data_IF_211133626381
#
_entry.id   IF_211133626381
#
_cell.length_a   1.000
_cell.length_b   1.000
_cell.length_c   1.000
_cell.angle_alpha   90.00
_cell.angle_beta   90.00
_cell.angle_gamma   90.00
#
_symmetry.space_group_name_H-M   'P 1'
#
loop_
_entity.id
_entity.type
_entity.pdbx_description
1 polymer ?
#
# COMPACT_ATOMS: atom_id res chain seq x y z
N UNK A 1 14.50 -12.35 -21.44
CA UNK A 1 13.33 -11.64 -21.43
C UNK A 1 13.51 -11.20 -20.02
N UNK A 2 13.03 -10.18 -19.34
CA UNK A 2 13.14 -9.79 -18.23
C UNK A 2 11.62 -10.63 -17.59
N UNK A 3 11.58 -10.97 -16.77
CA UNK A 3 10.58 -11.59 -16.05
C UNK A 3 9.12 -10.72 -15.49
N UNK A 4 9.90 -9.43 -15.88
CA UNK A 4 9.14 -8.19 -15.21
C UNK A 4 8.90 -7.01 -15.90
N UNK A 5 8.27 -6.05 -16.01
CA UNK A 5 8.39 -5.17 -16.39
C UNK A 5 7.71 -4.12 -15.27
N UNK A 6 9.46 -3.09 -15.48
CA UNK A 6 9.50 -2.09 -14.46
C UNK A 6 8.80 -0.78 -15.49
N UNK A 7 7.88 -0.57 -14.36
CA UNK A 7 8.02 1.35 -14.66
C UNK A 7 8.23 2.24 -14.00
N UNK A 8 8.63 3.31 -13.84
CA UNK A 8 9.18 3.89 -12.69
C UNK A 8 8.22 5.54 -12.67
N UNK A 9 7.63 6.00 -12.18
CA UNK A 9 6.64 7.35 -11.84
C UNK A 9 7.20 8.32 -11.13
N UNK A 10 7.86 9.67 -11.28
CA UNK A 10 8.21 10.12 -9.98
C UNK A 10 7.84 11.88 -10.95
N UNK A 11 6.04 12.49 -11.00
CA UNK A 11 5.98 13.67 -11.27
C UNK A 11 5.43 14.39 -10.08
N UNK A 12 5.77 15.65 -10.08
CA UNK A 12 5.23 16.33 -8.89
C UNK A 12 3.64 16.86 -9.18
N UNK A 13 3.20 15.81 -8.44
CA UNK A 13 1.70 15.01 -8.48
C UNK A 13 1.33 14.33 -7.38
N UNK A 14 0.38 14.11 -7.17
CA UNK A 14 -0.17 13.65 -5.72
C UNK A 14 0.39 11.67 -5.73
N UNK A 15 0.41 11.08 -4.83
CA UNK A 15 0.70 9.80 -4.52
C UNK A 15 -0.18 8.71 -5.92
N UNK A 16 -1.45 9.32 -5.68
CA UNK A 16 -2.23 8.41 -6.51
C UNK A 16 -2.39 8.98 -8.08
N UNK A 17 -2.10 10.13 -8.34
CA UNK A 17 -1.76 10.18 -9.75
C UNK A 17 -0.63 9.84 -10.31
N UNK A 18 0.46 9.27 -9.28
CA UNK A 18 1.90 8.79 -10.08
C UNK A 18 1.50 7.16 -10.04
N UNK A 19 0.49 6.70 -8.98
CA UNK A 19 0.35 5.48 -9.13
C UNK A 19 -0.55 5.05 -9.95
N UNK A 20 -1.75 5.77 -10.23
CA UNK A 20 -2.64 5.12 -11.20
C UNK A 20 -1.72 5.51 -12.78
N UNK A 21 -0.65 6.37 -13.01
CA UNK A 21 0.06 6.60 -14.28
C UNK A 21 0.61 4.62 -14.18
N UNK A 22 1.43 4.48 -13.49
CA UNK A 22 1.72 3.20 -13.00
C UNK A 22 0.89 2.04 -13.40
N UNK A 23 -0.46 2.11 -13.06
CA UNK A 23 -1.27 1.09 -13.47
C UNK A 23 -1.55 0.79 -15.02
N UNK A 24 -1.78 2.49 -15.52
CA UNK A 24 -2.20 2.90 -16.93
C UNK A 24 -0.89 1.91 -17.57
N UNK A 25 -0.05 2.28 -17.58
CA UNK A 25 1.38 1.52 -17.91
C UNK A 25 1.42 -0.31 -17.77
N UNK A 26 0.87 -0.68 -16.95
CA UNK A 26 1.17 -2.16 -16.17
C UNK A 26 -0.04 -2.93 -17.45
N UNK A 27 0.71 -4.20 -17.98
CA UNK A 27 -0.04 -4.79 -18.81
C UNK A 27 -0.33 -5.85 -18.10
N UNK A 28 0.47 -6.20 -17.07
CA UNK A 28 0.80 -7.77 -16.40
C UNK A 28 -1.17 -7.86 -15.40
N UNK A 29 -1.56 -9.20 -15.50
CA UNK A 29 -2.38 -9.47 -14.48
C UNK A 29 -2.04 -9.40 -12.91
N UNK A 30 -0.83 -9.48 -12.19
CA UNK A 30 -0.97 -9.00 -11.15
C UNK A 30 0.61 -7.57 -10.94
N UNK A 31 0.11 -6.85 -10.31
CA UNK A 31 1.34 -5.38 -10.34
C UNK A 31 2.18 -5.70 -8.70
N UNK A 32 3.50 -5.53 -9.11
CA UNK A 32 3.34 -5.04 -7.40
C UNK A 32 4.19 -3.45 -7.49
N UNK A 33 3.61 -2.91 -6.79
CA UNK A 33 3.86 -1.64 -6.16
C UNK A 33 5.13 -1.17 -5.04
N UNK A 34 6.21 -0.73 -5.48
CA UNK A 34 6.88 -0.34 -4.52
C UNK A 34 7.25 1.71 -4.39
N UNK A 35 7.03 2.02 -2.82
CA UNK A 35 7.47 3.28 -3.16
C UNK A 35 8.93 3.71 -3.08
N UNK A 36 9.09 4.70 -3.28
CA UNK A 36 11.23 4.91 -3.83
C UNK A 36 11.59 5.37 -2.45
N UNK A 37 11.10 5.21 -1.37
CA UNK A 37 11.93 5.09 0.24
C UNK A 37 11.48 4.11 0.83
N UNK A 38 11.36 2.67 -0.06
CA UNK A 38 11.40 1.35 0.34
C UNK A 38 12.78 0.69 0.68
N UNK A 39 13.37 0.55 1.51
CA UNK A 39 14.80 -0.03 1.85
C UNK A 39 15.01 -1.93 2.14
N UNK A 40 15.99 -1.90 2.58
CA UNK A 40 16.48 -3.52 2.66
C UNK A 40 15.42 -4.38 1.66
N UNK A 41 15.21 -4.70 0.24
CA UNK A 41 14.32 -5.75 -0.13
C UNK A 41 15.14 -6.26 -0.22
N UNK A 42 14.82 -7.90 0.51
CA UNK A 42 15.17 -9.03 0.51
C UNK A 42 15.28 -9.79 -1.23
N UNK A 43 16.34 -10.59 -1.50
CA UNK A 43 16.45 -11.54 -3.02
C UNK A 43 15.51 -11.81 -3.10
N UNK A 44 14.87 -11.94 -4.39
CA UNK A 44 13.32 -12.59 -4.82
C UNK A 44 11.75 -11.73 -3.92
N UNK A 45 11.75 -11.22 -3.44
CA UNK A 45 10.92 -10.40 -2.27
C UNK A 45 9.61 -10.43 -3.04
N UNK A 46 9.87 -9.78 -4.46
CA UNK A 46 8.85 -9.38 -5.37
C UNK A 46 7.91 -10.89 -5.92
N UNK A 47 8.68 -11.49 -6.18
CA UNK A 47 8.20 -12.92 -6.06
C UNK A 47 7.72 -13.27 -4.90
N UNK A 48 8.02 -13.29 -3.96
CA UNK A 48 7.66 -13.89 -2.78
C UNK A 48 6.23 -13.24 -2.46
N UNK A 49 5.79 -11.66 -3.03
CA UNK A 49 4.35 -11.66 -2.83
C UNK A 49 3.75 -11.90 -4.13
N UNK A 50 4.09 -12.03 -5.18
CA UNK A 50 3.21 -12.79 -5.85
C UNK A 50 2.76 -14.15 -5.76
N UNK A 51 3.66 -14.91 -5.32
CA UNK A 51 3.21 -16.35 -5.20
C UNK A 51 2.13 -16.65 -4.06
N UNK A 52 2.05 -15.66 -2.89
CA UNK A 52 0.73 -15.62 -2.35
C UNK A 52 -0.44 -15.16 -3.34
N UNK A 53 -0.45 -14.25 -3.88
CA UNK A 53 -1.65 -14.13 -4.68
C UNK A 53 -1.75 -15.51 -5.63
N UNK A 54 -0.78 -15.98 -6.10
CA UNK A 54 -1.27 -17.52 -6.85
C UNK A 54 -1.74 -18.35 -5.89
N UNK A 55 -0.95 -18.71 -5.01
CA UNK A 55 -1.52 -19.95 -4.20
C UNK A 55 -2.83 -19.56 -3.34
N UNK A 56 -3.10 -18.18 -2.71
CA UNK A 56 -3.92 -17.77 -2.17
C UNK A 56 -5.76 -16.88 -3.08
N UNK A 57 -6.01 -17.66 -3.82
CA UNK A 57 -6.88 -17.52 -5.22
C UNK A 57 -7.89 -16.13 -4.08
N UNK A 58 -8.31 -16.16 -2.71
CA UNK A 58 -8.97 -15.13 -2.03
C UNK A 58 -8.27 -14.03 -2.12
N UNK A 59 -7.02 -13.84 -1.77
CA UNK A 59 -6.22 -12.59 -1.15
C UNK A 59 -6.38 -11.89 -2.33
N UNK A 60 -6.92 -10.68 -2.03
CA UNK A 60 -6.96 -9.40 -3.03
C UNK A 60 -5.80 -8.44 -3.54
N UNK A 61 -4.90 -8.69 -2.28
CA UNK A 61 -3.73 -7.75 -1.79
C UNK A 61 -2.52 -8.68 -0.69
N UNK A 62 -1.33 -8.35 -0.84
CA UNK A 62 -0.90 -8.88 -0.18
C UNK A 62 0.31 -7.99 0.29
N UNK A 63 0.76 -7.12 1.38
CA UNK A 63 2.10 -6.58 1.58
C UNK A 63 3.18 -7.28 2.05
N UNK A 64 4.13 -6.74 1.71
CA UNK A 64 5.27 -6.83 2.64
C UNK A 64 5.51 -6.38 3.85
N UNK A 65 5.75 -6.80 4.94
CA UNK A 65 6.09 -6.36 6.39
C UNK A 65 6.82 -5.02 6.19
N UNK A 66 6.25 -4.09 6.21
CA UNK A 66 7.14 -2.62 6.79
C UNK A 66 7.48 -2.66 8.23
N UNK A 67 8.52 -1.72 8.59
CA UNK A 67 9.82 -1.55 9.59
C UNK A 67 10.01 -0.25 9.25
N UNK A 68 10.04 -0.08 11.14
CA UNK A 68 10.91 1.44 10.85
C UNK A 68 12.49 1.12 10.68
N UNK A 69 13.45 1.85 10.87
CA UNK A 69 14.63 1.47 10.73
C UNK A 69 15.46 0.96 12.64
N UNK A 70 14.22 0.80 13.45
CA UNK A 70 14.80 0.05 14.74
C UNK A 70 14.17 -0.93 14.90
N UNK A 71 14.13 -1.62 13.67
CA UNK A 71 13.66 -3.09 13.35
C UNK A 71 12.29 -3.28 14.04
N UNK A 72 11.37 -1.98 14.54
CA UNK A 72 9.87 -2.62 14.90
C UNK A 72 9.29 -2.61 13.78
N UNK A 73 7.55 -2.97 13.84
CA UNK A 73 6.87 -2.75 12.50
C UNK A 73 6.34 -1.38 13.15
N UNK A 74 6.19 -0.80 11.40
CA UNK A 74 5.55 0.32 11.04
C UNK A 74 4.23 0.37 11.61
N UNK A 75 3.70 1.85 12.12
CA UNK A 75 2.82 1.72 12.67
C UNK A 75 1.09 1.88 12.18
N UNK A 76 1.20 1.83 10.30
CA UNK A 76 -0.37 1.62 10.05
C UNK A 76 -0.50 -0.25 9.83
N UNK A 77 0.34 -1.13 10.25
CA UNK A 77 0.46 -2.73 9.67
C UNK A 77 0.53 -3.28 10.97
N UNK A 78 -0.08 -2.53 12.67
CA UNK A 78 -0.24 -3.49 14.28
C UNK A 78 -1.41 -3.96 14.21
N UNK A 79 -1.55 -5.05 13.32
CA UNK A 79 -2.76 -6.11 13.00
C UNK A 79 -2.03 -7.48 14.15
N UNK A 80 -2.66 -7.78 14.63
CA UNK A 80 -2.00 -9.16 15.60
C UNK A 80 -1.02 -9.84 15.01
N UNK A 81 -0.12 -10.57 16.00
CA UNK A 81 1.05 -11.38 15.26
C UNK A 81 0.53 -11.99 14.44
N UNK A 82 1.84 -12.86 13.71
CA UNK A 82 1.20 -13.99 12.05
C UNK A 82 0.50 -15.02 13.03
N UNK A 83 -0.37 -15.54 11.74
CA UNK A 83 -0.50 -17.01 12.45
C UNK A 83 0.70 -17.86 12.19
N UNK A 84 1.13 -18.52 13.39
CA UNK A 84 2.21 -18.71 13.47
C UNK A 84 3.20 -19.77 12.44
N UNK A 85 2.24 -20.86 11.92
CA UNK A 85 2.03 -21.99 10.75
C UNK A 85 2.37 -21.28 9.30
N UNK A 86 1.94 -20.19 8.92
CA UNK A 86 1.99 -19.95 7.44
C UNK A 86 2.68 -18.49 6.72
N UNK A 87 3.20 -17.84 8.72
CA UNK A 87 4.49 -16.54 7.92
C UNK A 87 3.11 -15.64 7.10
N UNK A 88 2.00 -15.87 7.05
CA UNK A 88 1.26 -14.86 6.98
C UNK A 88 0.71 -13.96 8.11
N UNK A 89 0.04 -12.91 7.81
CA UNK A 89 -1.06 -12.11 8.61
C UNK A 89 -2.38 -11.38 8.12
N UNK A 90 -3.38 -12.11 8.35
CA UNK A 90 -4.78 -11.03 7.55
C UNK A 90 -4.60 -10.21 8.34
N UNK A 91 -4.87 -8.66 7.50
CA UNK A 91 -4.75 -7.46 8.05
C UNK A 91 -6.56 -6.54 7.64
N UNK A 92 -6.43 -5.71 8.07
CA UNK A 92 -8.05 -5.03 7.72
C UNK A 92 -7.80 -4.27 6.62
N UNK A 93 -6.82 -3.26 6.78
CA UNK A 93 -6.06 -2.62 5.50
C UNK A 93 -4.93 -2.89 5.06
N UNK A 94 -3.98 -2.47 4.44
CA UNK A 94 -2.88 -2.73 3.92
C UNK A 94 -2.32 -1.09 2.95
N UNK A 95 -0.53 -1.06 3.42
CA UNK A 95 -0.34 0.00 2.72
C UNK A 95 0.15 -0.65 1.49
N UNK A 96 0.07 0.25 0.78
CA UNK A 96 0.80 -0.14 -1.03
C UNK A 96 2.24 0.67 -1.21
N UNK A 97 2.51 0.72 -0.04
CA UNK A 97 4.17 1.24 -0.41
C UNK A 97 5.03 0.40 -0.49
N UNK A 98 5.01 -1.22 -0.48
CA UNK A 98 5.36 -2.04 -0.74
C UNK A 98 4.26 -3.45 -0.94
N UNK A 99 3.81 -3.98 -2.13
CA UNK A 99 2.65 -4.52 -1.93
C UNK A 99 2.52 -5.04 -3.32
N UNK A 100 1.69 -6.51 -3.42
CA UNK A 100 1.33 -6.82 -4.99
C UNK A 100 -0.05 -7.26 -4.79
N UNK A 101 -0.75 -6.87 -6.00
CA UNK A 101 -2.41 -7.05 -6.15
C UNK A 101 -3.03 -7.64 -7.49
N UNK A 102 -3.83 -7.87 -7.67
CA UNK A 102 -4.32 -8.30 -9.30
C UNK A 102 -4.70 -7.06 -9.51
N UNK A 103 -4.19 -6.95 -10.96
CA UNK A 103 -4.63 -5.34 -12.06
C UNK A 103 -6.09 -5.74 -12.79
N UNK A 104 -7.02 -5.11 -12.05
CA UNK A 104 -8.72 -5.46 -12.02
C UNK A 104 -9.49 -4.18 -12.63
N UNK A 105 -8.02 -3.52 -12.92
CA UNK A 105 -8.83 -2.30 -13.47
C UNK A 105 -9.50 -0.69 -12.49
N UNK A 106 -9.02 -1.26 -11.26
CA UNK A 106 -9.11 -0.74 -10.14
C UNK A 106 -8.00 0.62 -10.63
N UNK A 107 -8.86 1.89 -9.38
CA UNK A 107 -7.77 3.10 -9.59
C UNK A 107 -7.68 3.93 -8.31
N UNK A 108 -6.76 4.67 -7.93
CA UNK A 108 -6.52 5.68 -6.55
C UNK A 108 -7.40 6.49 -7.54
N UNK A 109 -8.17 7.39 -6.27
CA UNK A 109 -8.60 8.41 -6.47
C UNK A 109 -7.96 10.06 -6.58
N UNK A 110 -7.98 10.37 -7.54
CA UNK A 110 -6.72 11.57 -7.77
C UNK A 110 -7.32 12.56 -6.85
N UNK A 111 -8.33 12.87 -6.37
CA UNK A 111 -8.66 13.52 -5.71
C UNK A 111 -7.90 14.15 -4.34
N UNK A 112 -7.30 12.77 -3.82
CA UNK A 112 -6.27 13.22 -2.73
C UNK A 112 -5.07 14.21 -2.78
N UNK A 113 -4.43 14.90 -2.06
CA UNK A 113 -3.61 15.67 -2.08
C UNK A 113 -2.97 15.42 -1.82
N UNK A 114 -1.00 15.80 -2.65
CA UNK A 114 0.08 15.00 -2.25
C UNK A 114 -0.03 13.05 -1.86
N UNK A 115 -0.12 13.18 -0.12
CA UNK A 115 -0.28 11.69 0.07
C UNK A 115 -0.75 11.35 1.58
N UNK A 116 -1.36 10.34 1.85
CA UNK A 116 -2.59 10.04 2.90
C UNK A 116 -3.43 9.75 2.77
N UNK A 117 -3.99 8.73 2.70
CA UNK A 117 -5.59 8.51 2.79
C UNK A 117 -5.67 7.69 1.71
N UNK A 118 -5.19 7.58 0.16
CA UNK A 118 -5.41 7.21 -0.87
C UNK A 118 -5.28 6.09 -0.62
N UNK A 119 -4.32 5.10 0.00
CA UNK A 119 -4.26 3.96 0.40
C UNK A 119 -5.82 3.42 0.98
N UNK A 120 -6.04 3.77 2.06
CA UNK A 120 -7.41 3.78 3.03
C UNK A 120 -8.66 3.46 1.83
N UNK A 121 -8.32 4.27 1.28
CA UNK A 121 -9.59 4.52 -0.21
C UNK A 121 -9.50 3.46 -0.93
N UNK A 122 -8.36 3.38 -1.46
CA UNK A 122 -8.17 2.56 -2.62
C UNK A 122 -8.21 0.81 -1.66
N UNK A 123 -8.03 0.07 -0.34
CA UNK A 123 -8.74 -0.75 0.30
C UNK A 123 -9.94 -0.61 0.50
N UNK A 124 -10.30 0.31 0.76
CA UNK A 124 -12.03 0.26 0.99
C UNK A 124 -12.95 -0.02 -0.50
N UNK A 125 -12.75 0.76 -1.46
CA UNK A 125 -12.59 0.27 -2.83
C UNK A 125 -12.61 -0.96 -3.34
N UNK A 126 -11.32 -2.14 -2.23
CA UNK A 126 -10.60 -3.09 -2.73
C UNK A 126 -11.69 -4.13 -2.42
N UNK A 127 -12.10 -3.87 -1.10
CA UNK A 127 -13.31 -4.73 0.24
C UNK A 127 -14.80 -4.98 -0.43
N UNK A 128 -14.74 -3.27 -0.87
CA UNK A 128 -16.53 -2.99 -1.89
C UNK A 128 -16.53 -4.29 -3.54
N UNK A 129 -15.26 -4.54 -3.65
CA UNK A 129 -15.18 -5.01 -4.88
C UNK A 129 -15.06 -6.72 -4.68
N UNK A 130 -14.62 -6.60 -4.19
CA UNK A 130 -14.19 -8.30 -3.14
C UNK A 130 -14.57 -8.31 -1.84
N UNK A 131 -15.82 -8.55 -1.32
CA UNK A 131 -16.44 -8.92 -0.33
C UNK A 131 -16.04 -9.90 0.44
N UNK A 132 -15.49 -10.98 0.01
CA UNK A 132 -14.81 -11.99 0.31
C UNK A 132 -13.59 -12.02 0.63
N UNK A 133 -12.87 -11.39 0.17
CA UNK A 133 -11.41 -10.97 -0.19
C UNK A 133 -10.58 -10.62 1.14
N UNK A 134 -9.21 -11.66 1.30
CA UNK A 134 -8.88 -10.86 2.08
C UNK A 134 -7.09 -10.53 1.89
N UNK A 135 -6.79 -9.68 3.02
CA UNK A 135 -5.32 -8.60 2.91
C UNK A 135 -4.65 -9.54 3.81
N UNK A 136 -3.39 -9.57 3.27
CA UNK A 136 -2.40 -10.61 3.81
C UNK A 136 -1.39 -9.20 3.93
N UNK A 137 -0.33 -9.96 4.87
CA UNK A 137 0.89 -9.22 5.00
C UNK A 137 1.43 -10.79 4.78
N UNK A 138 3.30 -10.92 4.11
CA UNK A 138 4.12 -11.74 4.05
C UNK A 138 5.23 -11.29 4.95
N UNK A 139 5.20 -12.26 6.17
CA UNK A 139 6.13 -11.74 7.23
C UNK A 139 8.01 -12.33 6.84
N UNK A 140 8.01 -13.17 5.75
CA UNK A 140 8.79 -13.33 5.50
C UNK A 140 9.29 -12.26 4.64
N UNK A 141 9.23 -11.27 3.92
CA UNK A 141 9.04 -10.22 3.00
C UNK A 141 9.07 -8.84 4.18
N UNK A 142 10.64 -8.79 4.59
CA UNK A 142 10.39 -7.64 5.49
C UNK A 142 11.32 -6.36 4.93
N UNK A 143 10.95 -5.32 5.16
CA UNK A 143 11.08 -3.77 4.15
C UNK A 143 11.23 -2.71 5.25
N UNK A 144 12.41 -2.14 5.06
CA UNK A 144 12.25 -0.81 5.83
C UNK A 144 11.58 0.41 4.98
N UNK A 145 10.37 1.06 5.57
CA UNK A 145 9.83 2.05 4.87
C UNK A 145 10.18 3.30 5.39
N UNK A 146 11.04 4.31 4.72
CA UNK A 146 11.31 5.17 5.78
C UNK A 146 10.56 6.65 5.93
N UNK A 147 9.38 6.21 5.23
CA UNK A 147 8.13 7.18 4.81
C UNK A 147 8.58 8.95 4.95
N UNK A 148 9.95 9.15 4.39
CA UNK A 148 10.44 10.13 4.22
C UNK A 148 9.22 11.48 3.78
N UNK A 149 9.13 11.96 4.92
CA UNK A 149 8.34 13.12 4.85
C UNK A 149 7.87 13.31 3.46
N UNK A 150 6.62 12.28 2.99
CA UNK A 150 5.76 12.74 1.78
C UNK A 150 4.96 13.98 2.17
N UNK A 151 4.67 14.86 1.25
CA UNK A 151 4.43 16.02 1.80
C UNK A 151 3.02 16.29 2.14
N UNK A 152 2.71 15.50 3.19
CA UNK A 152 1.61 14.99 3.87
C UNK A 152 1.37 16.28 5.23
N UNK A 153 2.03 17.82 5.16
CA UNK A 153 1.95 18.75 5.89
C UNK A 153 2.55 18.00 7.58
N UNK A 154 3.62 17.27 7.97
CA UNK A 154 3.56 16.57 9.21
C UNK A 154 4.63 17.43 9.82
N UNK A 155 4.99 18.13 10.75
CA UNK A 155 6.16 18.84 11.74
C UNK A 155 6.35 17.69 12.67
N UNK A 156 7.73 17.31 12.51
CA UNK A 156 8.38 15.99 13.42
C UNK A 156 8.59 16.61 14.98
N UNK A 157 7.60 15.50 15.42
CA UNK A 157 7.48 15.83 16.85
C UNK A 157 5.97 16.57 17.51
N UNK A 158 5.24 17.17 16.64
CA UNK A 158 3.88 17.87 16.85
C UNK A 158 2.87 17.33 15.81
N UNK A 159 2.82 17.02 15.03
CA UNK A 159 1.81 16.17 14.07
C UNK A 159 1.65 16.91 13.31
N UNK A 160 0.71 16.50 12.38
CA UNK A 160 -0.06 17.05 11.24
C UNK A 160 -0.09 18.88 11.40
N UNK A 161 0.42 19.28 10.46
CA UNK A 161 0.04 20.91 9.93
C UNK A 161 -1.68 21.39 10.27
N UNK A 162 -1.82 21.88 10.86
CA UNK A 162 -3.29 22.57 10.75
C UNK A 162 -3.82 23.16 9.56
N UNK A 163 -4.51 22.55 8.42
CA UNK A 163 -4.97 22.69 7.34
C UNK A 163 -3.72 22.35 5.95
N UNK A 164 -2.89 21.33 6.64
CA UNK A 164 -2.20 20.31 5.82
C UNK A 164 -3.25 19.69 4.76
N UNK A 165 -2.06 19.27 3.90
CA UNK A 165 -2.72 17.86 3.06
C UNK A 165 -2.96 16.12 3.40
N UNK A 166 -2.93 16.29 4.87
CA UNK A 166 -3.29 15.29 5.73
C UNK A 166 -4.88 15.19 6.09
N UNK A 167 -4.74 16.29 6.58
CA UNK A 167 -6.20 17.28 7.35
C UNK A 167 -7.12 16.96 6.16
N UNK A 168 -7.00 17.33 5.05
CA UNK A 168 -7.32 17.90 3.96
C UNK A 168 -8.10 16.36 3.67
N UNK A 169 -6.83 15.28 3.14
CA UNK A 169 -7.61 14.07 2.72
C UNK A 169 -7.97 13.03 3.65
N UNK A 170 -7.69 13.42 5.09
CA UNK A 170 -8.76 12.96 5.99
C UNK A 170 -10.27 13.11 6.30
N UNK A 171 -10.78 14.66 5.87
CA UNK A 171 -11.52 15.16 5.94
C UNK A 171 -12.73 14.56 4.68
N UNK A 172 -11.65 14.67 3.64
CA UNK A 172 -12.48 14.29 2.31
C UNK A 172 -12.58 12.46 2.66
N UNK A 173 -11.61 12.09 2.76
CA UNK A 173 -11.78 10.12 2.81
C UNK A 173 -13.01 10.18 4.18
N UNK A 174 -13.52 10.79 5.07
CA UNK A 174 -14.38 10.52 6.39
C UNK A 174 -15.50 11.05 5.50
N UNK A 175 -15.42 12.36 4.47
CA UNK A 175 -17.21 12.68 3.93
C UNK A 175 -17.59 11.41 3.09
N UNK A 176 -16.59 10.53 2.21
CA UNK A 176 -17.20 9.62 1.14
C UNK A 176 -16.71 8.34 1.92
N UNK A 177 -16.29 7.84 3.18
CA UNK A 177 -15.83 6.38 2.88
C UNK A 177 -16.43 6.05 4.62
N UNK A 178 -16.15 7.30 5.65
CA UNK A 178 -16.47 6.82 6.80
C UNK A 178 -17.94 6.53 7.69
N UNK A 179 -18.52 7.01 6.77
CA UNK A 179 -20.38 6.57 7.08
C UNK A 179 -20.73 5.52 6.43
N UNK A 180 -20.14 4.79 5.92
CA UNK A 180 -20.12 3.20 5.10
C UNK A 180 -19.55 2.30 5.15
N UNK A 181 -19.02 2.33 6.63
CA UNK A 181 -18.28 1.47 7.61
C UNK A 181 -19.62 0.54 8.25
#
# INVERSE_FOLDING_TARGET
IPDYLITVTSQDASAAVNRNRGLEEAESDLVVMVDDDIECLPQGWGKALVDVLRENPDCVTVSARLMNPDGTPGPMLRNPPPTKDTGLTIAGALLTACAAFRNDGLRFDENFLGSGFEDDAYCFCLREKYPNGIFLINEGVRVIHRNEMKNQGFIKGVGPVPGGNFEKNRAYYESKWSTKR
#
